data_IF_029454552623
#
_entry.id   IF_029454552623
#
_cell.length_a   1.000
_cell.length_b   1.000
_cell.length_c   1.000
_cell.angle_alpha   90.00
_cell.angle_beta   90.00
_cell.angle_gamma   90.00
#
_symmetry.space_group_name_H-M   'P 1'
#
loop_
_entity.id
_entity.type
_entity.pdbx_description
1 polymer ?
#
# COMPACT_ATOMS: atom_id res chain seq x y z
N UNK A 1 -22.18 16.18 27.82
CA UNK A 1 -21.20 17.85 26.83
C UNK A 1 -19.84 17.57 26.49
N UNK A 2 -19.67 16.99 27.29
CA UNK A 2 -17.87 16.43 27.14
C UNK A 2 -17.43 15.37 25.84
N UNK A 3 -18.49 14.24 26.17
CA UNK A 3 -18.47 13.32 24.98
C UNK A 3 -18.68 13.62 23.46
N UNK A 4 -20.44 14.35 23.43
CA UNK A 4 -20.40 15.09 21.97
C UNK A 4 -19.55 16.07 21.64
N UNK A 5 -18.83 16.63 22.35
CA UNK A 5 -17.53 17.73 21.83
C UNK A 5 -16.25 16.78 21.75
N UNK A 6 -16.02 16.09 22.66
CA UNK A 6 -14.90 15.05 21.63
C UNK A 6 -14.93 14.00 20.55
N UNK A 7 -16.45 13.67 20.79
CA UNK A 7 -17.54 13.22 18.78
C UNK A 7 -17.25 13.83 18.00
N UNK A 8 -17.55 15.56 17.77
CA UNK A 8 -17.85 16.47 17.54
C UNK A 8 -16.17 16.89 16.90
N UNK A 9 -15.33 16.99 17.43
CA UNK A 9 -14.14 17.39 17.09
C UNK A 9 -13.42 16.28 16.19
N UNK A 10 -13.56 14.98 16.75
CA UNK A 10 -12.73 13.44 16.11
C UNK A 10 -13.72 13.80 14.72
N UNK A 11 -14.79 13.97 15.01
CA UNK A 11 -15.37 13.52 13.12
C UNK A 11 -15.17 15.00 12.50
N UNK A 12 -14.75 16.09 13.02
CA UNK A 12 -14.24 17.17 12.12
C UNK A 12 -13.08 16.84 11.69
N UNK A 13 -12.06 16.67 12.62
CA UNK A 13 -10.64 16.29 12.53
C UNK A 13 -10.53 15.17 11.37
N UNK A 14 -11.71 13.96 11.47
CA UNK A 14 -11.42 12.65 10.71
C UNK A 14 -11.62 13.15 9.05
N UNK A 15 -13.08 14.37 9.17
CA UNK A 15 -13.56 14.59 8.01
C UNK A 15 -12.81 15.66 7.11
N UNK A 16 -11.77 16.67 7.91
CA UNK A 16 -10.26 17.02 7.48
C UNK A 16 -9.41 16.12 6.77
N UNK A 17 -9.28 15.30 7.71
CA UNK A 17 -8.18 14.11 7.29
C UNK A 17 -8.45 13.58 5.98
N UNK A 18 -9.62 13.15 5.52
CA UNK A 18 -10.25 12.86 4.65
C UNK A 18 -10.55 13.19 3.39
N UNK A 19 -10.44 15.12 3.37
CA UNK A 19 -10.85 16.56 2.29
C UNK A 19 -9.20 16.49 2.13
N UNK A 20 -8.28 16.15 2.59
CA UNK A 20 -6.67 15.81 1.99
C UNK A 20 -6.52 14.59 1.28
N UNK A 21 -7.06 13.62 1.55
CA UNK A 21 -6.97 12.21 0.43
C UNK A 21 -6.91 12.50 -0.89
N UNK A 22 -6.15 11.98 -1.46
CA UNK A 22 -5.80 12.13 -2.85
C UNK A 22 -6.94 11.79 -3.56
N UNK A 23 -7.41 12.95 -4.30
CA UNK A 23 -8.48 12.30 -5.16
C UNK A 23 -8.23 11.77 -6.70
N UNK A 24 -8.57 10.68 -6.72
CA UNK A 24 -7.79 9.44 -7.82
C UNK A 24 -6.96 9.13 -7.32
N UNK A 25 -6.71 7.77 -6.88
CA UNK A 25 -5.51 6.69 -6.71
C UNK A 25 -5.46 6.71 -8.75
N UNK A 26 -5.17 7.82 -9.60
CA UNK A 26 -4.77 7.68 -10.75
C UNK A 26 -2.85 6.68 -10.31
N UNK A 27 -3.17 5.56 -11.03
CA UNK A 27 -1.97 4.73 -11.23
C UNK A 27 -1.02 5.40 -11.16
N UNK A 28 -0.01 5.32 -9.91
CA UNK A 28 1.69 5.87 -10.06
C UNK A 28 2.35 5.82 -11.51
N UNK A 29 1.82 6.44 -12.47
CA UNK A 29 2.06 6.33 -13.91
C UNK A 29 2.54 7.86 -14.77
N UNK A 30 2.22 8.62 -14.09
CA UNK A 30 3.06 9.74 -14.67
C UNK A 30 4.09 10.22 -14.40
N UNK A 31 4.52 9.78 -12.20
CA UNK A 31 5.51 9.99 -11.97
C UNK A 31 6.62 8.98 -12.45
N UNK A 32 6.53 7.56 -13.04
CA UNK A 32 7.33 6.99 -12.70
C UNK A 32 7.57 6.54 -14.41
N UNK A 33 6.63 7.75 -15.33
CA UNK A 33 6.94 7.66 -16.89
C UNK A 33 8.31 9.28 -16.89
N UNK A 34 7.76 9.93 -16.02
CA UNK A 34 8.60 11.10 -16.26
C UNK A 34 10.19 10.75 -16.09
N UNK A 35 10.19 10.04 -14.70
CA UNK A 35 11.64 9.62 -14.43
C UNK A 35 12.13 8.94 -15.83
N UNK A 36 11.68 8.00 -16.48
CA UNK A 36 11.73 7.19 -17.29
C UNK A 36 12.32 7.99 -18.36
N UNK A 37 11.09 8.58 -19.00
CA UNK A 37 11.82 9.50 -20.20
C UNK A 37 13.14 10.61 -19.87
N UNK A 38 13.02 11.39 -18.72
CA UNK A 38 14.43 11.52 -18.12
C UNK A 38 14.96 10.69 -18.33
N UNK A 39 15.40 9.71 -17.46
CA UNK A 39 16.58 9.05 -17.71
C UNK A 39 17.02 8.47 -18.96
N UNK A 40 15.59 8.18 -20.23
CA UNK A 40 16.21 7.67 -21.23
C UNK A 40 16.46 9.09 -21.95
N UNK A 41 16.49 10.26 -21.61
CA UNK A 41 17.44 11.59 -22.56
C UNK A 41 18.41 11.60 -21.80
N UNK A 42 18.78 11.28 -20.66
CA UNK A 42 20.25 11.39 -19.88
C UNK A 42 21.13 10.24 -20.38
N UNK A 43 21.87 10.49 -21.49
CA UNK A 43 23.38 9.69 -21.92
C UNK A 43 22.38 8.12 -21.69
N UNK A 44 23.68 6.91 -22.66
CA UNK A 44 23.42 5.77 -22.97
C UNK A 44 23.03 4.71 -21.99
N UNK A 45 21.74 3.79 -22.88
CA UNK A 45 21.72 2.23 -21.66
C UNK A 45 20.88 2.63 -20.61
N UNK A 46 20.61 3.29 -20.19
CA UNK A 46 19.00 3.32 -19.15
C UNK A 46 17.80 1.92 -19.60
N UNK A 47 18.29 0.73 -18.93
CA UNK A 47 17.42 -0.33 -18.97
C UNK A 47 15.77 -0.10 -18.19
N UNK A 48 15.05 0.78 -19.27
CA UNK A 48 13.87 1.21 -18.59
C UNK A 48 12.95 -0.01 -18.88
N UNK A 49 13.02 -0.83 -19.60
CA UNK A 49 11.63 -2.48 -19.65
C UNK A 49 11.78 -2.82 -18.87
N UNK A 50 12.92 -3.00 -17.50
CA UNK A 50 12.41 -3.61 -16.50
C UNK A 50 11.11 -2.90 -15.14
N UNK A 51 11.11 -1.92 -15.32
CA UNK A 51 10.09 -0.98 -14.63
C UNK A 51 8.37 -1.74 -14.26
N UNK A 52 8.46 -2.29 -15.18
CA UNK A 52 7.02 -2.91 -14.74
C UNK A 52 7.06 -4.56 -13.84
N UNK A 53 8.21 -4.92 -13.84
CA UNK A 53 8.80 -6.03 -13.38
C UNK A 53 9.12 -5.57 -11.86
N UNK A 54 9.74 -4.74 -12.00
CA UNK A 54 9.83 -3.68 -10.29
C UNK A 54 8.52 -3.58 -9.43
N UNK A 55 7.47 -3.00 -9.88
CA UNK A 55 6.72 -2.93 -9.86
C UNK A 55 6.07 -4.26 -8.99
N UNK A 56 5.72 -5.37 -10.03
CA UNK A 56 5.40 -6.21 -9.61
C UNK A 56 6.45 -6.80 -8.37
N UNK A 57 7.31 -7.12 -8.35
CA UNK A 57 8.51 -7.42 -7.16
C UNK A 57 7.78 -6.58 -5.89
N UNK A 58 8.13 -5.39 -6.20
CA UNK A 58 7.93 -4.74 -4.89
C UNK A 58 6.44 -5.34 -4.23
N UNK A 59 5.27 -5.32 -5.08
CA UNK A 59 4.13 -5.66 -4.74
C UNK A 59 4.25 -6.72 -3.97
N UNK A 60 4.73 -7.70 -4.77
CA UNK A 60 4.85 -9.06 -4.10
C UNK A 60 4.85 -9.27 -2.37
N UNK A 61 6.06 -8.45 -1.83
CA UNK A 61 5.98 -8.75 -0.60
C UNK A 61 5.39 -8.64 0.51
N UNK A 62 4.44 -7.18 0.35
CA UNK A 62 3.42 -7.09 1.20
C UNK A 62 1.96 -7.90 1.00
N UNK A 63 2.14 -8.65 -0.45
CA UNK A 63 1.22 -10.50 -0.45
C UNK A 63 1.72 -11.55 0.29
N UNK A 64 3.04 -11.60 0.25
CA UNK A 64 3.16 -12.88 1.03
C UNK A 64 3.16 -12.69 2.52
N UNK A 65 4.13 -10.92 2.92
CA UNK A 65 4.19 -10.72 4.05
C UNK A 65 2.21 -10.99 5.31
N UNK A 66 1.41 -10.68 4.31
CA UNK A 66 -0.31 -10.78 4.72
C UNK A 66 -0.76 -12.40 4.80
N UNK A 67 -0.18 -12.98 3.59
CA UNK A 67 -0.37 -14.53 3.55
C UNK A 67 0.15 -15.21 4.72
N UNK A 68 1.32 -15.00 5.13
CA UNK A 68 2.43 -15.50 5.90
C UNK A 68 1.62 -15.37 7.27
N UNK A 69 1.23 -14.14 7.48
CA UNK A 69 0.96 -13.44 9.10
C UNK A 69 -0.89 -13.85 9.29
N UNK A 70 -1.49 -14.56 8.07
CA UNK A 70 -2.90 -15.03 8.57
C UNK A 70 -2.68 -16.45 8.09
N UNK A 71 -2.06 -16.97 7.98
CA UNK A 71 -1.55 -18.37 8.40
C UNK A 71 -1.28 -18.94 9.02
N UNK A 72 -0.08 -18.33 9.84
CA UNK A 72 0.51 -18.30 11.23
C UNK A 72 -0.76 -18.06 12.65
N UNK A 73 -1.82 -17.28 12.60
CA UNK A 73 -3.01 -16.59 13.06
C UNK A 73 -3.52 -17.95 12.91
N UNK A 74 -4.38 -18.61 11.88
CA UNK A 74 -5.30 -19.30 11.61
C UNK A 74 -4.63 -20.54 11.92
N UNK A 75 -3.37 -21.29 12.42
CA UNK A 75 -2.82 -22.24 12.77
C UNK A 75 -2.67 -22.05 14.06
N UNK A 76 -2.65 -20.56 14.92
CA UNK A 76 -2.48 -20.42 16.26
C UNK A 76 -4.14 -20.93 16.38
N UNK A 77 -5.13 -20.42 15.87
CA UNK A 77 -6.48 -19.66 16.64
C UNK A 77 -7.24 -21.04 16.50
N UNK A 78 -6.82 -22.03 15.34
CA UNK A 78 -7.47 -23.19 15.06
C UNK A 78 -6.43 -24.78 15.31
N UNK A 79 -6.01 -24.73 16.71
CA UNK A 79 -5.26 -25.92 16.65
C UNK A 79 -6.27 -27.27 16.43
N UNK A 80 -5.54 -27.90 15.83
CA UNK A 80 -5.99 -29.20 15.64
C UNK A 80 -6.00 -29.97 16.54
N UNK A 81 -6.77 -30.50 17.56
CA UNK A 81 -7.20 -30.94 18.99
C UNK A 81 -6.04 -32.18 18.57
N UNK A 82 -5.03 -32.50 18.95
CA UNK A 82 -4.27 -33.88 18.99
C UNK A 82 -4.96 -34.85 18.96
N UNK A 83 -5.65 -35.47 17.97
CA UNK A 83 -6.09 -37.12 17.98
C UNK A 83 -5.04 -37.76 18.83
N UNK A 84 -5.41 -38.25 20.26
CA UNK A 84 -4.45 -38.63 20.63
C UNK A 84 -4.22 -39.69 20.40
#
# INVERSE_FOLDING_TARGET
MKKTFFSAVFALVLGVLLSVAPLAARAQCVMCKSQVEAAKQERDDYDVAGLNKGILYMMTVPYILMGAVGYFWYRRTHPKAKQA
#
